data_IF_604954623191
#
_entry.id   IF_604954623191
#
_cell.length_a   1.000
_cell.length_b   1.000
_cell.length_c   1.000
_cell.angle_alpha   90.00
_cell.angle_beta   90.00
_cell.angle_gamma   90.00
#
_symmetry.space_group_name_H-M   'P 1'
#
loop_
_entity.id
_entity.type
_entity.pdbx_description
1 polymer ?
#
# COMPACT_ATOMS: atom_id res chain seq x y z
N UNK A 1 13.60 -21.36 -19.63
CA UNK A 1 14.66 -21.75 -19.10
C UNK A 1 16.00 -20.35 -19.43
N UNK A 2 15.60 -19.73 -20.30
CA UNK A 2 16.77 -18.48 -20.11
C UNK A 2 16.62 -17.66 -19.18
N UNK A 3 15.75 -17.39 -18.26
CA UNK A 3 15.55 -16.12 -17.70
C UNK A 3 15.68 -16.86 -16.05
N UNK A 4 15.40 -18.34 -16.17
CA UNK A 4 16.31 -18.95 -14.64
C UNK A 4 18.02 -19.01 -15.24
N UNK A 5 18.22 -19.47 -16.03
CA UNK A 5 19.89 -19.89 -16.41
C UNK A 5 20.56 -18.39 -16.45
N UNK A 6 19.71 -17.37 -16.73
CA UNK A 6 20.76 -16.02 -16.70
C UNK A 6 20.48 -15.53 -15.19
N UNK A 7 20.06 -16.31 -13.98
CA UNK A 7 19.52 -15.78 -13.14
C UNK A 7 19.01 -14.60 -12.67
N UNK A 8 18.09 -14.46 -13.88
CA UNK A 8 17.60 -13.02 -13.34
C UNK A 8 15.85 -13.40 -12.32
N UNK A 9 15.52 -14.61 -12.44
CA UNK A 9 14.33 -15.15 -11.60
C UNK A 9 15.00 -16.45 -10.85
N UNK A 10 14.78 -16.43 -9.05
CA UNK A 10 15.15 -17.29 -8.43
C UNK A 10 15.09 -19.00 -8.37
N UNK A 11 14.07 -18.83 -9.49
CA UNK A 11 13.38 -20.11 -9.93
C UNK A 11 12.07 -20.07 -10.78
N UNK A 12 11.56 -21.06 -11.48
CA UNK A 12 9.95 -21.20 -11.72
C UNK A 12 8.96 -20.79 -10.95
N UNK A 13 9.41 -20.98 -9.77
CA UNK A 13 8.43 -20.82 -8.72
C UNK A 13 8.42 -19.07 -7.99
N UNK A 14 8.84 -18.08 -8.80
CA UNK A 14 9.50 -16.94 -8.52
C UNK A 14 8.56 -16.06 -9.14
N UNK A 15 7.67 -15.56 -8.08
CA UNK A 15 6.33 -14.59 -8.27
C UNK A 15 6.43 -13.47 -9.10
N UNK A 16 7.32 -13.44 -9.62
CA UNK A 16 7.97 -12.30 -10.81
C UNK A 16 7.36 -12.58 -12.04
N UNK A 17 7.37 -14.14 -11.80
CA UNK A 17 7.07 -15.14 -13.14
C UNK A 17 5.57 -15.34 -13.09
N UNK A 18 5.15 -15.09 -14.51
CA UNK A 18 3.74 -15.58 -14.42
C UNK A 18 3.66 -17.01 -14.65
N UNK A 19 4.15 -17.54 -13.73
CA UNK A 19 3.62 -19.28 -13.34
C UNK A 19 1.94 -19.22 -13.11
N UNK A 20 1.18 -19.93 -13.65
CA UNK A 20 -0.06 -20.54 -13.45
C UNK A 20 -0.35 -20.91 -11.78
N UNK A 21 0.54 -21.12 -11.04
CA UNK A 21 0.77 -21.08 -9.51
C UNK A 21 0.21 -20.17 -8.84
N UNK A 22 0.55 -18.73 -9.40
CA UNK A 22 0.00 -17.50 -8.53
C UNK A 22 -1.34 -17.16 -8.51
N UNK A 23 -2.00 -17.07 -9.63
CA UNK A 23 -3.37 -16.67 -9.91
C UNK A 23 -4.29 -18.23 -9.09
N UNK A 24 -5.00 -18.16 -8.67
CA UNK A 24 -6.01 -18.96 -8.45
C UNK A 24 -6.94 -19.21 -9.37
N UNK A 25 -6.66 -20.65 -9.95
CA UNK A 25 -7.39 -21.44 -11.16
C UNK A 25 -8.84 -20.79 -11.54
N UNK A 26 -9.76 -19.94 -10.86
CA UNK A 26 -10.77 -19.79 -10.55
C UNK A 26 -10.59 -18.36 -11.47
N UNK A 27 -9.62 -17.49 -10.95
CA UNK A 27 -9.63 -16.44 -11.14
C UNK A 27 -8.87 -16.31 -13.00
N UNK A 28 -7.79 -17.21 -13.47
CA UNK A 28 -7.41 -17.03 -14.36
C UNK A 28 -8.75 -17.98 -15.35
N UNK A 29 -9.85 -18.71 -15.34
CA UNK A 29 -11.04 -19.83 -16.06
C UNK A 29 -11.98 -18.09 -16.53
N UNK A 30 -12.35 -17.00 -14.89
CA UNK A 30 -12.46 -16.05 -15.04
C UNK A 30 -11.87 -15.19 -16.37
N UNK A 31 -10.78 -14.83 -16.32
CA UNK A 31 -10.08 -14.00 -16.98
C UNK A 31 -10.10 -14.34 -18.38
N UNK A 32 -10.06 -15.84 -18.71
CA UNK A 32 -10.53 -16.39 -20.02
C UNK A 32 -11.77 -16.36 -20.85
N UNK A 33 -12.85 -16.40 -19.71
CA UNK A 33 -14.08 -16.14 -19.98
C UNK A 33 -14.26 -14.62 -20.32
N UNK A 34 -14.14 -14.00 -19.74
CA UNK A 34 -14.27 -12.34 -19.78
C UNK A 34 -13.11 -12.11 -21.18
N UNK A 35 -12.46 -12.74 -21.50
CA UNK A 35 -11.73 -12.07 -23.10
C UNK A 35 -12.65 -12.53 -24.11
N UNK A 36 -13.09 -13.45 -23.72
CA UNK A 36 -13.68 -14.75 -24.66
C UNK A 36 -12.96 -15.08 -26.15
N UNK A 37 -13.70 -16.14 -26.53
CA UNK A 37 -12.61 -16.52 -28.10
C UNK A 37 -12.89 -15.76 -29.04
N UNK A 38 -12.25 -15.00 -29.50
CA UNK A 38 -11.91 -14.30 -30.86
C UNK A 38 -11.05 -14.70 -31.50
N UNK A 39 -11.20 -14.55 -33.13
CA UNK A 39 -10.12 -15.42 -34.37
C UNK A 39 -9.12 -14.33 -34.04
N UNK A 40 -9.04 -13.13 -33.64
CA UNK A 40 -8.24 -12.32 -33.93
C UNK A 40 -6.97 -12.31 -32.41
N UNK A 41 -5.89 -12.03 -33.33
CA UNK A 41 -4.15 -12.21 -32.37
C UNK A 41 -4.61 -10.80 -31.67
N UNK A 42 -5.20 -11.19 -30.25
CA UNK A 42 -5.10 -9.75 -29.69
C UNK A 42 -3.66 -9.78 -28.46
N UNK A 43 -2.85 -8.80 -28.60
CA UNK A 43 -1.42 -9.08 -27.12
C UNK A 43 -2.00 -7.85 -26.67
N UNK A 44 -2.39 -8.61 -24.95
CA UNK A 44 -3.12 -8.13 -23.95
C UNK A 44 -1.64 -7.64 -23.30
N UNK A 45 -1.77 -6.51 -22.58
CA UNK A 45 -0.89 -5.90 -21.86
C UNK A 45 -0.61 -6.58 -20.56
N UNK A 46 -0.32 -6.86 -19.58
CA UNK A 46 0.35 -7.54 -18.33
C UNK A 46 -1.11 -6.77 -17.35
N UNK A 47 -1.01 -5.17 -17.49
CA UNK A 47 -2.07 -4.17 -16.65
C UNK A 47 -3.27 -4.81 -16.42
N UNK A 48 -3.92 -5.56 -17.36
CA UNK A 48 -4.96 -5.80 -17.62
C UNK A 48 -5.46 -7.63 -16.47
N UNK A 49 -4.53 -8.18 -16.51
CA UNK A 49 -4.37 -9.00 -15.72
C UNK A 49 -4.12 -8.72 -14.12
N UNK A 50 -3.49 -7.89 -13.84
CA UNK A 50 -3.18 -7.23 -12.53
C UNK A 50 -4.44 -6.78 -12.54
N UNK A 51 -5.09 -5.91 -13.23
CA UNK A 51 -6.05 -4.90 -12.59
C UNK A 51 -7.55 -6.01 -12.45
N UNK A 52 -7.17 -7.23 -12.79
CA UNK A 52 -8.65 -8.10 -13.13
C UNK A 52 -8.53 -8.83 -11.52
N UNK A 53 -7.09 -9.20 -11.22
CA UNK A 53 -6.58 -9.83 -9.98
C UNK A 53 -6.94 -8.57 -8.84
N UNK A 54 -6.63 -7.80 -8.81
CA UNK A 54 -6.94 -6.56 -8.28
C UNK A 54 -8.06 -6.33 -7.56
N UNK A 55 -9.06 -6.22 -8.44
CA UNK A 55 -10.36 -5.95 -8.42
C UNK A 55 -10.85 -7.33 -7.84
N UNK A 56 -10.76 -8.41 -7.48
CA UNK A 56 -10.84 -9.44 -6.92
C UNK A 56 -10.51 -9.78 -5.55
N UNK A 57 -9.40 -9.87 -5.84
CA UNK A 57 -8.58 -9.23 -4.37
C UNK A 57 -8.84 -8.25 -3.65
N UNK A 58 -9.38 -7.07 -3.58
CA UNK A 58 -9.42 -6.03 -3.06
C UNK A 58 -10.79 -6.06 -2.56
N UNK A 59 -11.57 -6.61 -2.85
CA UNK A 59 -12.76 -7.23 -2.04
C UNK A 59 -12.68 -7.92 -0.62
N UNK A 60 -11.78 -9.15 -1.00
CA UNK A 60 -11.60 -10.08 0.25
C UNK A 60 -10.49 -9.41 1.20
N UNK A 61 -9.60 -8.73 0.62
CA UNK A 61 -8.22 -8.31 1.55
C UNK A 61 -8.36 -7.75 2.89
N UNK A 62 -7.99 -8.18 3.89
CA UNK A 62 -8.40 -7.32 5.15
C UNK A 62 -6.87 -6.16 4.96
N UNK A 63 -7.55 -5.35 5.51
CA UNK A 63 -6.31 -3.81 5.60
C UNK A 63 -5.84 -3.74 6.63
N UNK A 64 -4.79 -4.05 6.42
CA UNK A 64 -3.57 -3.87 7.38
C UNK A 64 -2.66 -1.89 6.98
N UNK A 65 -2.47 -1.93 8.31
CA UNK A 65 -1.39 -0.77 8.11
C UNK A 65 0.54 -1.28 8.66
N UNK A 66 1.23 -0.87 7.57
CA UNK A 66 2.28 -0.86 8.35
C UNK A 66 3.39 0.24 7.50
N UNK A 67 4.23 0.56 8.03
CA UNK A 67 5.23 1.58 8.00
C UNK A 67 6.26 1.18 7.38
N UNK A 68 7.17 1.98 6.38
CA UNK A 68 8.43 1.80 6.38
C UNK A 68 9.27 1.77 7.09
N UNK A 69 11.33 1.76 6.38
CA UNK A 69 12.05 2.47 7.78
C UNK A 69 12.08 3.72 7.30
N UNK A 70 12.54 4.39 8.62
CA UNK A 70 12.39 5.88 8.82
C UNK A 70 11.34 6.84 9.30
N UNK A 71 10.90 6.32 10.33
CA UNK A 71 9.53 6.50 11.39
C UNK A 71 10.12 8.38 12.26
N UNK A 72 9.06 9.02 11.82
CA UNK A 72 9.11 10.24 12.14
C UNK A 72 8.11 10.32 13.33
N UNK A 73 8.67 10.61 14.80
CA UNK A 73 7.27 10.75 15.53
C UNK A 73 6.63 12.11 15.75
N UNK A 74 5.31 12.03 15.65
CA UNK A 74 4.30 13.09 15.75
C UNK A 74 4.19 13.05 17.61
N UNK A 75 3.75 14.18 18.52
CA UNK A 75 3.52 14.29 19.55
C UNK A 75 2.03 15.16 19.27
N UNK A 76 0.86 14.06 19.75
CA UNK A 76 -0.54 14.92 19.50
C UNK A 76 -0.37 15.44 20.70
N UNK A 77 -1.25 16.92 20.55
CA UNK A 77 -1.71 17.26 22.44
C UNK A 77 -3.10 17.07 21.99
N UNK A 78 -3.63 16.84 23.46
CA UNK A 78 -4.88 16.54 23.74
C UNK A 78 -5.25 15.34 23.05
N UNK A 79 -4.45 14.30 22.88
CA UNK A 79 -4.91 12.68 22.63
C UNK A 79 -4.87 11.64 23.79
N UNK A 80 -5.43 11.08 24.31
CA UNK A 80 -5.79 10.40 25.35
C UNK A 80 -5.53 8.47 24.74
N UNK A 81 -4.57 8.12 25.44
CA UNK A 81 -4.60 6.66 25.22
C UNK A 81 -5.90 5.75 25.11
N UNK A 82 -6.57 5.34 24.12
CA UNK A 82 -7.84 4.88 23.69
C UNK A 82 -7.72 4.27 22.48
N UNK A 83 -8.96 2.96 22.35
CA UNK A 83 -8.88 2.14 21.56
C UNK A 83 -10.21 2.07 20.73
N UNK A 84 -10.22 1.77 20.07
CA UNK A 84 -11.19 1.84 18.76
C UNK A 84 -11.14 0.29 18.13
N UNK A 85 -12.77 0.07 17.83
CA UNK A 85 -12.64 -1.11 17.11
C UNK A 85 -13.17 -0.80 15.47
N UNK A 86 -12.41 -0.89 14.75
CA UNK A 86 -12.52 -0.45 13.17
C UNK A 86 -12.89 -1.72 12.00
N UNK A 87 -13.69 -1.59 11.43
CA UNK A 87 -13.43 -2.74 10.09
C UNK A 87 -12.43 -3.14 9.14
N UNK A 88 -11.80 -4.15 9.25
CA UNK A 88 -10.72 -5.10 8.64
C UNK A 88 -10.91 -4.09 7.02
N UNK A 89 -12.03 -4.51 6.45
CA UNK A 89 -12.34 -4.06 5.20
C UNK A 89 -13.39 -2.64 4.86
N UNK A 90 -13.15 -2.24 4.22
CA UNK A 90 -14.30 -0.87 4.50
C UNK A 90 -15.37 -0.49 3.55
N UNK A 91 -15.84 -2.12 3.29
CA UNK A 91 -17.30 -2.52 2.30
C UNK A 91 -17.58 -3.61 3.09
N UNK A 92 -16.93 -4.56 3.49
CA UNK A 92 -17.56 -5.91 4.26
C UNK A 92 -16.99 -6.14 5.81
N UNK A 93 -17.91 -5.62 6.18
CA UNK A 93 -17.85 -6.03 8.02
C UNK A 93 -17.51 -7.45 8.20
N UNK A 94 -18.31 -8.53 7.45
CA UNK A 94 -17.85 -9.83 7.92
C UNK A 94 -16.38 -10.22 7.79
N UNK A 95 -15.56 -9.29 7.19
CA UNK A 95 -14.08 -10.08 7.32
C UNK A 95 -13.54 -9.81 8.36
N UNK A 96 -14.06 -8.75 9.43
CA UNK A 96 -13.88 -9.12 11.11
C UNK A 96 -13.44 -7.51 11.23
N UNK A 97 -12.60 -7.36 12.08
CA UNK A 97 -12.54 -5.98 13.11
C UNK A 97 -11.47 -6.13 13.85
N UNK A 98 -10.61 -4.91 13.58
CA UNK A 98 -9.39 -4.84 14.09
C UNK A 98 -9.73 -3.57 15.47
N UNK A 99 -8.55 -3.87 16.21
CA UNK A 99 -8.35 -2.86 17.41
C UNK A 99 -7.04 -1.64 16.80
N UNK A 100 -7.54 -0.53 16.98
CA UNK A 100 -6.84 0.37 16.71
C UNK A 100 -6.63 1.93 17.99
N UNK A 101 -5.13 1.65 18.16
CA UNK A 101 -4.50 2.25 19.34
C UNK A 101 -4.45 3.73 18.78
N UNK A 102 -5.06 4.56 19.78
CA UNK A 102 -4.37 5.89 19.97
C UNK A 102 -3.54 6.65 20.90
N UNK A 103 -3.04 7.21 20.57
CA UNK A 103 -2.00 8.04 21.48
C UNK A 103 -1.49 9.13 21.61
N UNK A 104 -0.98 9.53 22.92
CA UNK A 104 -0.27 11.32 22.68
C UNK A 104 1.42 11.35 21.43
N UNK A 105 1.19 9.68 21.32
CA UNK A 105 2.96 9.80 20.50
C UNK A 105 2.28 8.71 19.26
N UNK A 106 2.45 9.05 17.88
CA UNK A 106 2.54 8.65 17.20
C UNK A 106 3.44 8.29 15.92
N UNK A 107 3.94 7.07 15.46
CA UNK A 107 5.09 7.18 14.29
C UNK A 107 4.26 7.09 12.84
N UNK A 108 5.24 7.72 12.02
CA UNK A 108 4.85 8.31 10.54
C UNK A 108 6.13 7.80 9.39
N UNK A 109 5.78 7.70 8.37
CA UNK A 109 7.02 7.56 7.35
C UNK A 109 7.64 9.21 6.71
N UNK A 110 8.88 8.89 6.87
CA UNK A 110 9.21 10.17 6.61
C UNK A 110 9.04 10.80 5.16
N UNK A 111 8.58 9.94 4.43
CA UNK A 111 8.17 11.02 2.99
C UNK A 111 7.19 11.60 2.98
N UNK A 112 5.88 10.79 4.03
CA UNK A 112 4.79 11.68 4.38
C UNK A 112 4.89 12.98 5.36
N UNK A 113 6.01 12.52 5.75
CA UNK A 113 7.00 13.99 7.38
C UNK A 113 6.69 15.50 6.23
N UNK A 114 7.66 15.05 5.08
CA UNK A 114 8.55 15.64 4.38
C UNK A 114 7.68 16.34 3.28
N UNK A 115 6.47 16.14 3.25
CA UNK A 115 5.70 16.76 2.07
C UNK A 115 4.71 17.69 3.10
N UNK A 116 4.79 17.42 4.60
CA UNK A 116 4.03 18.27 5.69
C UNK A 116 4.66 19.61 5.93
N UNK A 117 4.00 20.56 5.80
CA UNK A 117 4.33 21.89 6.77
C UNK A 117 3.71 22.46 8.18
N UNK A 118 4.00 23.47 8.86
CA UNK A 118 3.59 24.51 9.73
C UNK A 118 2.56 24.98 9.62
N UNK A 119 1.40 25.13 10.58
CA UNK A 119 -0.13 25.06 10.23
C UNK A 119 -1.05 24.14 9.28
N UNK A 120 -0.38 23.28 8.81
CA UNK A 120 -0.88 22.66 7.70
C UNK A 120 -2.29 21.41 8.43
N UNK A 121 -3.46 20.86 7.72
CA UNK A 121 -4.41 19.88 8.38
C UNK A 121 -3.96 18.71 7.43
N UNK A 122 -3.63 17.88 8.58
CA UNK A 122 -3.08 16.46 7.39
C UNK A 122 -4.47 15.07 8.04
N UNK A 123 -5.45 14.37 7.41
CA UNK A 123 -6.00 13.89 7.73
C UNK A 123 -5.29 12.22 8.13
N UNK A 124 -5.56 11.99 9.43
CA UNK A 124 -5.18 10.26 9.94
C UNK A 124 -6.39 9.64 10.12
N UNK A 125 -5.22 8.85 8.93
CA UNK A 125 -6.79 7.56 8.69
C UNK A 125 -7.30 6.73 9.63
N UNK A 126 -8.62 6.63 9.75
CA UNK A 126 -9.44 6.22 11.15
C UNK A 126 -8.87 6.96 12.22
N UNK A 127 -8.69 8.30 11.85
CA UNK A 127 -8.40 9.30 13.74
C UNK A 127 -9.46 10.31 13.64
N UNK A 128 -9.17 11.23 12.26
CA UNK A 128 -9.31 12.32 12.09
C UNK A 128 -8.40 13.40 11.65
N UNK A 129 -8.85 14.39 11.29
CA UNK A 129 -8.12 15.96 11.21
C UNK A 129 -7.23 16.24 12.33
N UNK A 130 -6.08 16.43 12.44
CA UNK A 130 -4.92 16.88 13.38
C UNK A 130 -4.07 18.26 12.53
N UNK A 131 -4.06 19.23 13.15
CA UNK A 131 -3.90 20.44 12.90
C UNK A 131 -2.09 20.20 13.23
N UNK A 132 -1.25 20.60 12.52
CA UNK A 132 0.11 20.63 12.86
C UNK A 132 0.42 22.16 13.35
N UNK A 133 1.30 22.14 14.25
CA UNK A 133 1.46 23.38 14.88
C UNK A 133 2.98 23.52 14.94
N UNK A 134 3.61 22.58 14.93
CA UNK A 134 5.37 23.11 14.99
C UNK A 134 6.27 21.14 14.05
N UNK A 135 7.18 22.10 13.17
CA UNK A 135 7.90 20.61 12.30
C UNK A 135 9.28 20.79 12.91
N UNK A 136 9.56 20.09 13.39
CA UNK A 136 11.17 19.78 13.50
C UNK A 136 12.10 19.58 13.11
N UNK A 137 12.66 19.86 12.01
CA UNK A 137 13.64 19.77 11.20
C UNK A 137 15.19 19.64 11.50
N UNK A 138 15.96 18.77 11.23
CA UNK A 138 17.79 18.53 11.81
C UNK A 138 18.15 18.06 10.39
N UNK A 139 19.14 18.92 9.74
CA UNK A 139 20.26 18.49 8.77
C UNK A 139 19.09 18.53 7.56
N UNK A 140 18.03 18.79 7.29
CA UNK A 140 17.27 19.11 5.91
C UNK A 140 16.32 17.85 5.97
N UNK A 141 16.08 17.23 7.19
CA UNK A 141 14.57 15.89 7.52
C UNK A 141 14.06 16.31 8.73
N UNK A 142 13.11 16.08 8.28
CA UNK A 142 11.98 16.20 9.67
C UNK A 142 12.28 14.91 10.67
N UNK A 143 12.38 15.18 11.93
CA UNK A 143 12.67 14.48 13.27
C UNK A 143 11.60 14.36 14.40
N UNK A 144 10.40 16.02 14.48
CA UNK A 144 9.39 15.02 15.11
C UNK A 144 8.56 16.79 14.83
N UNK A 145 7.37 16.14 14.90
CA UNK A 145 5.89 16.83 14.57
C UNK A 145 5.00 16.99 15.80
N UNK A 146 4.49 18.18 16.21
CA UNK A 146 3.77 18.94 17.16
C UNK A 146 2.13 19.03 16.48
N UNK A 147 1.32 18.07 16.82
CA UNK A 147 -0.05 18.54 16.68
C UNK A 147 -1.17 18.32 17.32
N UNK A 148 -2.41 19.29 17.10
CA UNK A 148 -3.21 19.24 17.95
C UNK A 148 -4.55 18.36 17.37
N UNK A 149 -5.48 17.93 18.44
CA UNK A 149 -6.34 16.98 17.60
C UNK A 149 -7.67 18.01 16.94
N UNK A 150 -7.78 18.27 16.03
CA UNK A 150 -8.94 18.80 15.14
C UNK A 150 -9.77 18.19 14.84
N UNK A 151 -11.00 17.48 15.41
CA UNK A 151 -11.73 16.47 14.98
C UNK A 151 -13.58 17.00 14.77
N UNK A 152 -13.45 18.40 14.88
CA UNK A 152 -14.75 19.20 14.28
C UNK A 152 -14.76 19.51 12.83
N UNK A 153 -13.41 19.65 12.49
CA UNK A 153 -12.88 19.85 10.93
C UNK A 153 -13.38 18.54 10.39
N UNK A 154 -14.38 18.19 9.42
CA UNK A 154 -15.08 17.47 8.35
C UNK A 154 -14.77 17.60 7.60
N UNK A 155 -13.41 18.58 6.81
CA UNK A 155 -12.98 18.94 5.49
C UNK A 155 -11.97 18.08 4.94
N UNK A 156 -11.94 16.91 4.68
CA UNK A 156 -11.04 15.82 4.36
C UNK A 156 -11.22 15.89 2.71
N UNK A 157 -11.22 16.79 2.06
CA UNK A 157 -10.97 16.55 0.89
C UNK A 157 -10.09 17.43 -0.07
N UNK A 158 -9.39 17.78 0.86
CA UNK A 158 -7.97 18.99 0.08
C UNK A 158 -6.93 18.41 1.28
N UNK A 159 -7.11 17.48 1.74
CA UNK A 159 -6.20 17.22 3.50
C UNK A 159 -5.33 15.85 2.67
N UNK A 160 -3.75 16.18 3.29
CA UNK A 160 -3.23 14.67 3.15
C UNK A 160 -3.80 13.54 4.00
N UNK A 161 -3.56 12.61 3.46
CA UNK A 161 -4.21 11.35 4.42
C UNK A 161 -2.93 10.68 4.45
N UNK A 162 -3.07 10.09 5.74
CA UNK A 162 -1.84 9.92 5.92
C UNK A 162 -2.31 8.88 6.97
N UNK A 163 -1.34 7.49 6.73
CA UNK A 163 -1.11 6.44 7.28
C UNK A 163 -0.16 6.43 8.93
N UNK A 164 -0.56 5.79 10.00
CA UNK A 164 0.26 6.23 11.04
C UNK A 164 -0.01 4.69 12.16
N UNK A 165 0.99 4.71 13.35
CA UNK A 165 0.74 3.42 14.14
C UNK A 165 1.42 4.09 15.01
N UNK A 166 0.99 3.43 16.26
CA UNK A 166 1.42 3.75 17.70
C UNK A 166 2.42 2.58 18.84
N UNK A 167 3.40 2.71 19.44
CA UNK A 167 4.12 1.39 19.90
C UNK A 167 2.79 1.49 20.68
N UNK A 168 3.47 -0.22 21.28
CA UNK A 168 4.57 -1.43 20.04
C UNK A 168 4.06 -1.58 19.31
N UNK A 169 4.75 -2.10 18.13
CA UNK A 169 4.33 -2.31 16.34
C UNK A 169 5.45 -3.56 16.50
N UNK A 170 4.78 -4.86 15.81
CA UNK A 170 5.22 -5.60 15.32
C UNK A 170 6.20 -5.58 13.99
N UNK A 171 7.57 -6.00 14.35
CA UNK A 171 8.22 -5.96 13.02
C UNK A 171 7.89 -7.21 11.95
N UNK A 172 7.64 -6.47 10.53
CA UNK A 172 7.54 -7.61 9.77
C UNK A 172 8.65 -7.09 8.39
N UNK A 173 8.67 -8.45 7.66
CA UNK A 173 9.44 -8.47 6.34
C UNK A 173 8.74 -8.26 4.89
N UNK A 174 8.71 -7.05 4.70
CA UNK A 174 7.77 -6.82 3.24
C UNK A 174 8.70 -7.26 1.64
N UNK A 175 8.09 -7.89 1.52
CA UNK A 175 8.89 -8.19 -0.29
C UNK A 175 8.07 -7.20 -1.29
N UNK A 176 8.70 -6.88 -2.21
CA UNK A 176 7.76 -5.81 -3.19
C UNK A 176 8.72 -6.83 -4.35
N UNK A 177 7.47 -6.93 -5.65
CA UNK A 177 7.92 -7.19 -6.41
C UNK A 177 7.72 -6.71 -7.53
N UNK A 178 8.61 -5.99 -8.65
CA UNK A 178 8.57 -5.38 -9.90
C UNK A 178 8.44 -6.30 -10.83
N UNK A 179 8.21 -5.53 -11.98
CA UNK A 179 8.17 -6.34 -13.54
C UNK A 179 9.54 -6.62 -13.84
N UNK A 180 9.61 -7.60 -14.17
CA UNK A 180 10.88 -8.73 -14.83
C UNK A 180 11.21 -7.70 -16.02
N UNK A 181 10.30 -7.86 -16.57
CA UNK A 181 10.82 -6.68 -18.08
C UNK A 181 10.32 -5.79 -18.18
N UNK A 182 10.82 -4.47 -18.72
CA UNK A 182 10.74 -3.27 -18.37
C UNK A 182 10.13 -3.19 -20.21
N UNK A 183 9.15 -2.01 -20.61
CA UNK A 183 9.34 -1.93 -22.08
C UNK A 183 10.15 -1.77 -22.82
N UNK A 184 11.65 -1.19 -23.00
CA UNK A 184 12.48 -1.14 -23.05
C UNK A 184 13.25 -2.62 -23.95
N UNK A 185 13.21 -3.01 -22.69
CA UNK A 185 13.72 -4.97 -23.11
C UNK A 185 12.76 -5.45 -24.38
N UNK A 186 11.07 -5.56 -24.23
CA UNK A 186 10.23 -6.41 -25.02
C UNK A 186 10.85 -5.88 -26.44
N UNK A 187 11.16 -5.21 -27.21
CA UNK A 187 11.39 -5.38 -28.58
C UNK A 187 12.54 -5.91 -29.13
N UNK A 188 13.55 -6.55 -28.71
CA UNK A 188 14.61 -7.20 -29.10
C UNK A 188 14.97 -8.51 -28.57
N UNK A 189 13.60 -9.32 -28.11
CA UNK A 189 13.97 -10.49 -27.43
C UNK A 189 12.73 -11.42 -27.62
N UNK A 190 11.80 -10.93 -28.53
CA UNK A 190 10.39 -11.82 -28.54
C UNK A 190 10.39 -12.69 -29.79
N UNK A 191 11.76 -12.76 -30.54
CA UNK A 191 11.45 -13.69 -31.67
C UNK A 191 12.39 -15.00 -31.54
N UNK A 192 12.59 -15.21 -29.97
CA UNK A 192 13.45 -16.29 -29.20
C UNK A 192 12.56 -17.17 -28.18
N UNK A 193 11.32 -17.13 -28.07
CA UNK A 193 10.35 -17.61 -27.04
C UNK A 193 9.04 -18.43 -27.86
N UNK A 194 9.38 -18.78 -29.12
CA UNK A 194 8.17 -20.13 -29.64
C UNK A 194 9.11 -21.64 -29.41
#
# INVERSE_FOLDING_TARGET
TLLVDEGIVEGWDDPRLCSWYYSSVERFKHFILAHGGSRLIVVMEWDKLWAFNKKVIDLIAPRYTALEENLVTVNVNGAKPEMNKINLHPKDAAIGSRDVHFGPKVLLEQVDADLMNEDDCATFVNWGNLKLTKVGMKDGHVVSINANLDLDNKYFKKTLKITWLVEPCVEIQAVRYDPVISKARQRRRMEDFC
#
